data_IF_829110735040
#
_entry.id   IF_829110735040
#
_cell.length_a   1.000
_cell.length_b   1.000
_cell.length_c   1.000
_cell.angle_alpha   90.00
_cell.angle_beta   90.00
_cell.angle_gamma   90.00
#
_symmetry.space_group_name_H-M   'P 1'
#
loop_
_entity.id
_entity.type
_entity.pdbx_description
1 polymer ?
#
# COMPACT_ATOMS: atom_id res chain seq x y z
N UNK A 1 -7.68 -15.28 -13.21
CA UNK A 1 -8.26 -15.07 -14.78
C UNK A 1 -7.02 -15.16 -15.62
N UNK A 2 -7.09 -15.61 -16.98
CA UNK A 2 -6.09 -16.45 -17.62
C UNK A 2 -5.91 -15.07 -19.07
N UNK A 3 -4.95 -14.94 -19.70
CA UNK A 3 -4.60 -13.88 -20.58
C UNK A 3 -5.79 -13.79 -21.78
N UNK A 4 -6.77 -15.35 -22.09
CA UNK A 4 -7.30 -15.24 -23.08
C UNK A 4 -8.47 -14.30 -22.58
N UNK A 5 -9.16 -14.26 -21.56
CA UNK A 5 -10.20 -13.60 -20.61
C UNK A 5 -9.86 -11.70 -20.90
N UNK A 6 -8.37 -11.55 -20.47
CA UNK A 6 -8.12 -9.97 -20.70
C UNK A 6 -8.39 -9.99 -22.70
N UNK A 7 -7.80 -10.92 -23.68
CA UNK A 7 -8.30 -10.66 -25.31
C UNK A 7 -9.72 -10.58 -25.64
N UNK A 8 -10.17 -11.23 -24.85
CA UNK A 8 -11.88 -11.78 -25.20
C UNK A 8 -12.07 -10.07 -24.70
N UNK A 9 -12.00 -9.33 -22.96
CA UNK A 9 -12.40 -8.70 -22.72
C UNK A 9 -11.95 -7.01 -23.62
N UNK A 10 -10.91 -7.34 -24.15
CA UNK A 10 -9.94 -6.25 -25.22
C UNK A 10 -10.23 -6.05 -26.28
N UNK A 11 -11.35 -7.28 -26.59
CA UNK A 11 -11.76 -7.28 -27.95
C UNK A 11 -10.82 -8.00 -28.92
N UNK A 12 -9.79 -8.09 -28.98
CA UNK A 12 -8.21 -8.37 -29.31
C UNK A 12 -8.11 -9.87 -29.54
N UNK A 13 -6.42 -10.05 -30.18
CA UNK A 13 -6.35 -11.96 -30.11
C UNK A 13 -5.05 -11.99 -28.72
N UNK A 14 -5.31 -12.69 -28.33
CA UNK A 14 -4.24 -13.46 -27.47
C UNK A 14 -2.56 -13.30 -27.96
N UNK A 15 -2.50 -13.48 -29.07
CA UNK A 15 -1.16 -12.83 -29.87
C UNK A 15 -0.55 -11.28 -29.98
N UNK A 16 -1.37 -10.75 -29.89
CA UNK A 16 -1.72 -9.16 -29.54
C UNK A 16 -1.48 -9.26 -28.25
N UNK A 17 -1.99 -9.04 -27.04
CA UNK A 17 -1.66 -9.34 -25.71
C UNK A 17 0.03 -9.69 -25.27
N UNK A 18 0.34 -10.65 -26.01
CA UNK A 18 1.70 -10.85 -25.66
C UNK A 18 2.83 -10.40 -26.46
N UNK A 19 2.45 -9.67 -27.88
CA UNK A 19 3.26 -9.09 -28.46
C UNK A 19 3.38 -7.81 -27.73
N UNK A 20 2.48 -6.66 -26.98
CA UNK A 20 2.67 -5.97 -26.27
C UNK A 20 3.18 -6.35 -24.78
N UNK A 21 2.59 -6.77 -24.19
CA UNK A 21 2.97 -7.30 -22.89
C UNK A 21 4.05 -8.48 -22.81
N UNK A 22 4.25 -9.11 -23.70
CA UNK A 22 5.50 -10.06 -23.76
C UNK A 22 4.56 -11.44 -22.77
N UNK A 23 4.40 -11.84 -21.65
CA UNK A 23 3.66 -12.53 -20.77
C UNK A 23 2.16 -12.23 -20.21
N UNK A 24 2.03 -12.89 -19.45
CA UNK A 24 1.14 -12.99 -18.43
C UNK A 24 0.99 -12.19 -17.25
N UNK A 25 2.77 -12.14 -16.89
CA UNK A 25 3.07 -11.06 -15.57
C UNK A 25 2.86 -9.99 -16.16
N UNK A 26 3.80 -10.23 -17.62
CA UNK A 26 3.73 -8.34 -18.11
C UNK A 26 2.63 -7.66 -18.16
N UNK A 27 1.37 -8.07 -18.26
CA UNK A 27 0.00 -7.65 -18.23
C UNK A 27 -0.25 -7.33 -16.87
N UNK A 28 0.18 -8.17 -15.74
CA UNK A 28 -0.41 -7.81 -14.18
C UNK A 28 0.87 -6.59 -13.98
N UNK A 29 2.19 -6.90 -14.25
CA UNK A 29 2.79 -5.66 -14.16
C UNK A 29 2.86 -4.56 -14.54
N UNK A 30 2.25 -4.16 -15.88
CA UNK A 30 1.56 -2.93 -16.31
C UNK A 30 0.63 -2.93 -15.76
N UNK A 31 -0.69 -3.25 -14.92
CA UNK A 31 -1.23 -3.06 -14.18
C UNK A 31 -0.92 -2.61 -12.77
N UNK A 32 -0.16 -3.03 -12.33
CA UNK A 32 0.68 -2.87 -10.97
C UNK A 32 1.40 -1.57 -11.17
N UNK A 33 1.90 -1.39 -12.28
CA UNK A 33 2.55 -0.08 -12.15
C UNK A 33 1.41 1.17 -11.97
N UNK A 34 0.33 1.18 -12.75
CA UNK A 34 -0.43 1.95 -13.04
C UNK A 34 -1.15 2.27 -11.76
N UNK A 35 -1.89 0.98 -11.11
CA UNK A 35 -1.89 0.90 -9.43
C UNK A 35 -0.66 1.70 -8.40
N UNK A 36 0.48 1.56 -8.79
CA UNK A 36 1.28 2.29 -8.02
C UNK A 36 1.37 3.28 -7.91
N UNK A 37 1.41 3.77 -9.03
CA UNK A 37 1.44 5.72 -9.82
C UNK A 37 -0.48 6.36 -9.04
N UNK A 38 -1.19 5.73 -9.24
CA UNK A 38 -2.57 6.08 -8.55
C UNK A 38 -2.22 6.28 -7.25
N UNK A 39 -1.97 5.09 -6.59
CA UNK A 39 -1.55 5.12 -4.95
C UNK A 39 -0.72 6.73 -4.54
N UNK A 40 0.62 6.29 -5.49
CA UNK A 40 1.72 7.15 -4.81
C UNK A 40 0.94 8.84 -5.45
N UNK A 41 0.30 9.03 -6.06
CA UNK A 41 -0.13 10.07 -6.38
C UNK A 41 -1.48 10.67 -5.09
N UNK A 42 -1.91 9.40 -4.64
CA UNK A 42 -2.95 10.39 -3.69
C UNK A 42 -2.37 10.60 -2.24
N UNK A 43 -1.62 9.56 -2.28
CA UNK A 43 -0.99 9.94 -0.56
C UNK A 43 0.07 10.66 -0.87
N UNK A 44 0.91 11.26 -1.91
CA UNK A 44 1.58 12.67 -1.98
C UNK A 44 0.36 13.80 -1.96
N UNK A 45 -0.45 13.71 -2.10
CA UNK A 45 -1.62 14.92 -1.38
C UNK A 45 -2.03 14.98 -0.41
N UNK A 46 -1.56 14.08 0.43
CA UNK A 46 -1.90 14.54 1.78
C UNK A 46 -0.87 15.59 2.65
N UNK A 47 -1.73 16.56 2.81
CA UNK A 47 -1.18 17.68 4.12
C UNK A 47 0.24 17.05 4.79
N UNK A 48 1.38 18.09 4.51
CA UNK A 48 2.45 17.65 5.42
C UNK A 48 2.88 18.68 6.41
N UNK A 49 2.00 20.06 6.70
CA UNK A 49 2.45 20.95 7.69
C UNK A 49 1.99 20.49 9.49
N UNK A 50 1.16 19.23 9.68
CA UNK A 50 1.04 19.13 11.16
C UNK A 50 1.71 17.52 10.82
N UNK A 51 3.06 16.66 11.33
CA UNK A 51 3.76 15.47 10.92
C UNK A 51 3.19 14.55 11.52
N UNK A 52 1.77 14.62 13.21
CA UNK A 52 0.84 13.51 13.02
C UNK A 52 -0.38 13.66 12.70
N UNK A 53 -1.21 14.46 12.08
CA UNK A 53 -1.71 14.73 10.95
C UNK A 53 -1.94 14.31 9.65
N UNK A 54 -0.33 14.04 9.35
CA UNK A 54 -0.12 13.48 7.88
C UNK A 54 0.32 11.96 8.05
N UNK A 55 0.30 11.43 9.61
CA UNK A 55 0.36 10.20 9.36
C UNK A 55 -0.67 9.58 9.58
N UNK A 56 -1.75 10.17 10.01
CA UNK A 56 -3.35 9.70 10.02
C UNK A 56 -3.88 10.03 8.79
N UNK A 57 -3.78 11.03 8.14
CA UNK A 57 -3.38 11.13 6.64
C UNK A 57 -3.70 10.48 5.52
N UNK A 58 -2.12 9.74 5.64
CA UNK A 58 -1.30 8.60 4.94
C UNK A 58 -2.14 7.48 4.99
N UNK A 59 -2.70 7.30 6.15
CA UNK A 59 -3.28 5.45 6.62
C UNK A 59 -5.00 5.97 5.80
N UNK A 60 -5.42 6.92 6.06
CA UNK A 60 -7.05 7.19 5.70
C UNK A 60 -6.97 6.93 3.84
N UNK A 61 -5.93 7.53 3.50
CA UNK A 61 -5.83 7.81 2.00
C UNK A 61 -5.68 6.10 1.66
N UNK A 62 -4.46 5.57 2.27
CA UNK A 62 -4.40 4.46 1.80
C UNK A 62 -6.10 2.78 2.01
N UNK A 63 -6.09 3.55 3.21
CA UNK A 63 -7.79 2.83 3.34
C UNK A 63 -8.93 3.06 1.81
N UNK A 64 -9.30 4.08 2.22
CA UNK A 64 -9.77 4.54 0.80
C UNK A 64 -9.40 4.19 -0.49
N UNK A 65 -8.24 4.30 -0.54
CA UNK A 65 -7.79 3.62 -2.16
C UNK A 65 -7.84 1.94 -1.82
N UNK A 66 -7.42 1.71 -0.90
CA UNK A 66 -7.98 -0.10 -0.93
C UNK A 66 -9.09 -0.15 -1.31
N UNK A 67 -10.23 0.31 -0.44
CA UNK A 67 -11.56 -0.02 -0.56
C UNK A 67 -12.47 0.42 -2.41
N UNK A 68 -11.52 1.20 -2.63
CA UNK A 68 -12.10 1.67 -3.71
C UNK A 68 -11.96 0.72 -4.79
N UNK A 69 -10.42 -0.05 -5.13
CA UNK A 69 -9.13 -0.46 -5.50
C UNK A 69 -8.94 -1.80 -5.24
N UNK A 70 -9.90 -3.01 -3.97
CA UNK A 70 -9.58 -3.72 -3.64
C UNK A 70 -8.52 -4.85 -4.44
N UNK A 71 -9.17 -5.33 -5.86
CA UNK A 71 -8.35 -6.35 -7.00
C UNK A 71 -6.93 -5.80 -7.37
N UNK A 72 -7.03 -4.63 -7.32
CA UNK A 72 -6.04 -3.90 -7.88
C UNK A 72 -4.68 -4.63 -6.57
N UNK A 73 -4.86 -3.54 -5.76
CA UNK A 73 -3.86 -3.75 -4.22
C UNK A 73 -3.71 -5.18 -3.95
N UNK A 74 -4.96 -6.39 -4.19
CA UNK A 74 -4.63 -7.38 -4.30
C UNK A 74 -3.47 -8.17 -5.18
N UNK A 75 -3.54 -7.82 -6.74
CA UNK A 75 -3.12 -8.09 -7.62
C UNK A 75 -1.57 -7.94 -7.16
N UNK A 76 -1.70 -6.41 -6.59
CA UNK A 76 -0.45 -5.77 -6.33
C UNK A 76 0.97 -6.76 -5.36
N UNK A 77 0.05 -7.06 -4.33
CA UNK A 77 0.55 -7.85 -2.73
C UNK A 77 0.46 -9.15 -3.30
N UNK A 78 -0.72 -9.88 -3.86
CA UNK A 78 -0.69 -11.23 -3.88
C UNK A 78 0.07 -12.26 -5.11
N UNK A 79 0.15 -11.54 -6.08
CA UNK A 79 1.35 -11.45 -7.18
C UNK A 79 2.61 -12.20 -7.18
N UNK A 80 2.83 -13.32 -7.36
CA UNK A 80 4.21 -13.89 -7.45
C UNK A 80 4.66 -14.11 -9.14
N UNK A 81 5.58 -13.48 -9.25
CA UNK A 81 6.29 -14.02 -10.73
C UNK A 81 6.33 -15.87 -10.65
N UNK A 82 6.24 -15.78 -12.25
CA UNK A 82 5.94 -16.75 -12.51
C UNK A 82 7.81 -17.44 -12.42
N UNK A 83 8.15 -18.72 -12.25
CA UNK A 83 8.98 -19.89 -12.29
C UNK A 83 9.95 -19.01 -11.06
N UNK A 84 10.03 -18.16 -9.97
CA UNK A 84 10.14 -17.36 -9.26
C UNK A 84 11.54 -16.27 -9.64
N UNK A 85 10.87 -16.26 -10.63
CA UNK A 85 11.39 -14.95 -11.17
C UNK A 85 12.13 -13.98 -10.76
N UNK A 86 12.80 -12.59 -10.20
CA UNK A 86 12.77 -11.63 -9.31
C UNK A 86 12.02 -10.52 -10.24
N UNK A 87 11.30 -9.38 -9.45
CA UNK A 87 10.27 -8.51 -9.86
C UNK A 87 11.26 -7.65 -10.53
N UNK A 88 11.38 -6.66 -11.75
CA UNK A 88 11.45 -5.89 -12.56
C UNK A 88 11.86 -4.48 -11.40
N UNK A 89 13.09 -4.14 -11.49
CA UNK A 89 13.52 -3.07 -10.59
C UNK A 89 12.53 -1.77 -10.38
N UNK A 90 11.85 -1.57 -11.51
CA UNK A 90 11.68 -0.21 -11.64
C UNK A 90 10.16 -0.44 -11.17
N UNK A 91 9.83 -1.49 -10.77
CA UNK A 91 8.15 -1.53 -10.49
C UNK A 91 8.63 -1.35 -8.42
N UNK A 92 9.96 -2.44 -7.99
CA UNK A 92 10.35 -2.24 -6.61
C UNK A 92 10.12 -0.99 -6.39
N UNK A 93 11.09 -0.10 -7.26
CA UNK A 93 11.19 1.43 -6.88
C UNK A 93 9.96 1.93 -6.95
N UNK A 94 9.26 2.22 -7.68
CA UNK A 94 7.99 2.59 -7.31
C UNK A 94 7.32 2.52 -5.86
N UNK A 95 6.79 0.82 -5.38
CA UNK A 95 6.46 0.50 -4.22
C UNK A 95 7.28 1.21 -3.40
N UNK A 96 8.44 0.87 -3.05
CA UNK A 96 9.31 1.67 -2.31
C UNK A 96 9.20 3.06 -2.07
N UNK A 97 8.99 4.28 -3.46
CA UNK A 97 9.24 5.40 -3.36
C UNK A 97 7.37 5.82 -2.59
N UNK A 98 6.84 4.62 -2.68
CA UNK A 98 5.20 4.76 -2.33
C UNK A 98 5.28 5.02 -1.14
N UNK A 99 5.72 3.89 -0.44
CA UNK A 99 6.13 3.63 1.31
C UNK A 99 7.26 4.83 1.96
N UNK A 100 8.21 5.10 1.12
CA UNK A 100 9.05 6.32 1.85
C UNK A 100 7.97 7.54 2.20
N UNK A 101 6.93 7.83 1.45
CA UNK A 101 6.59 9.10 1.52
C UNK A 101 5.57 9.27 3.58
N UNK A 102 6.13 7.45 4.13
CA UNK A 102 6.23 7.81 6.06
C UNK A 102 7.07 8.02 6.59
N UNK A 103 8.43 8.01 5.94
CA UNK A 103 9.99 8.59 6.79
C UNK A 103 9.87 9.99 7.00
N UNK A 104 9.06 11.37 6.48
CA UNK A 104 9.21 12.47 6.49
C UNK A 104 8.58 13.06 7.66
N UNK A 105 7.21 12.21 7.95
CA UNK A 105 6.83 12.91 8.96
C UNK A 105 6.98 12.03 10.25
N UNK A 106 7.67 10.80 10.44
CA UNK A 106 8.34 10.27 11.43
C UNK A 106 10.10 10.74 11.50
N UNK A 107 10.84 11.52 11.04
CA UNK A 107 11.71 12.06 11.17
C UNK A 107 11.31 13.65 11.78
N UNK A 108 10.30 13.98 11.47
CA UNK A 108 10.13 15.48 12.51
C UNK A 108 9.31 15.30 13.54
N UNK A 109 9.14 14.23 13.56
CA UNK A 109 8.04 13.91 15.26
C UNK A 109 9.59 13.42 16.15
N UNK A 110 10.54 12.42 15.72
CA UNK A 110 11.80 11.78 16.38
C UNK A 110 12.80 12.65 15.83
N UNK A 111 13.52 13.84 16.04
CA UNK A 111 14.68 14.29 15.30
C UNK A 111 15.68 13.30 15.75
N UNK A 112 15.82 12.73 16.56
CA UNK A 112 17.09 12.71 17.82
C UNK A 112 16.88 11.01 17.37
N UNK A 113 16.24 10.52 16.27
CA UNK A 113 16.42 8.84 15.98
C UNK A 113 17.62 8.89 14.46
N UNK A 114 17.91 7.46 14.79
CA UNK A 114 18.76 7.78 13.48
C UNK A 114 17.99 7.42 12.08
N UNK A 115 18.45 7.42 10.92
CA UNK A 115 17.52 6.99 9.72
C UNK A 115 17.19 5.50 9.76
N UNK A 116 17.96 4.88 9.82
CA UNK A 116 18.27 3.18 10.03
C UNK A 116 16.79 2.85 11.17
N UNK A 117 16.46 3.59 12.10
CA UNK A 117 15.33 3.16 12.97
C UNK A 117 13.96 3.64 12.30
N UNK A 118 14.21 4.95 11.64
CA UNK A 118 12.87 5.63 11.22
C UNK A 118 12.65 4.90 9.82
N UNK A 119 13.53 4.01 9.20
CA UNK A 119 12.94 3.47 7.96
C UNK A 119 12.20 2.08 8.68
N UNK A 120 12.74 1.04 9.78
CA UNK A 120 12.60 0.14 9.86
C UNK A 120 10.73 0.57 10.66
N UNK A 121 10.75 1.54 11.16
CA UNK A 121 9.68 2.20 11.97
C UNK A 121 8.45 2.26 11.08
N UNK A 122 8.90 2.97 9.84
CA UNK A 122 8.36 3.33 8.77
C UNK A 122 7.27 2.21 8.10
N UNK A 123 8.50 0.93 8.08
CA UNK A 123 8.27 -0.36 7.41
C UNK A 123 7.46 -1.17 8.43
N UNK A 124 7.17 -1.35 9.72
CA UNK A 124 6.08 -1.82 10.76
C UNK A 124 4.85 -1.12 11.04
N UNK A 125 4.88 0.14 10.71
CA UNK A 125 3.48 0.65 10.24
C UNK A 125 3.00 0.92 9.45
N UNK A 126 3.68 0.66 8.40
CA UNK A 126 3.29 0.12 6.98
C UNK A 126 2.62 -1.18 7.06
N UNK A 127 3.22 -2.16 7.43
CA UNK A 127 3.16 -3.33 7.35
C UNK A 127 1.70 -3.92 8.32
N UNK A 128 1.66 -2.98 9.50
CA UNK A 128 0.45 -3.21 10.41
C UNK A 128 -0.99 -2.65 9.90
N UNK A 129 -0.80 -1.44 9.21
CA UNK A 129 -1.80 -1.17 8.52
C UNK A 129 -2.30 -1.53 7.59
N UNK A 130 -1.27 -1.85 6.59
CA UNK A 130 -1.81 -3.15 5.62
C UNK A 130 -2.59 -4.00 6.22
N UNK A 131 -1.92 -4.82 6.65
CA UNK A 131 -2.48 -6.21 7.63
C UNK A 131 -3.86 -5.63 7.96
N UNK A 132 -4.41 -4.75 8.77
CA UNK A 132 -5.54 -4.45 9.12
C UNK A 132 -6.45 -4.16 7.96
N UNK A 133 -6.43 -3.50 6.87
CA UNK A 133 -6.92 -3.37 6.40
C UNK A 133 -7.26 -4.17 5.11
N UNK A 134 -6.06 -4.98 4.42
CA UNK A 134 -6.78 -6.02 3.44
C UNK A 134 -7.53 -7.60 4.37
N UNK A 135 -6.95 -7.40 5.58
CA UNK A 135 -7.47 -9.10 6.49
C UNK A 135 -8.89 -8.11 6.25
N UNK A 136 -9.58 -6.87 6.49
CA UNK A 136 -10.88 -6.33 6.64
C UNK A 136 -11.37 -6.57 5.81
N UNK A 137 -10.83 -5.40 4.64
CA UNK A 137 -11.77 -5.61 3.25
C UNK A 137 -11.73 -7.29 2.26
N UNK A 138 -10.83 -8.25 3.15
CA UNK A 138 -11.40 -9.88 2.86
C UNK A 138 -12.33 -10.35 3.41
N UNK A 139 -12.59 -9.88 4.22
CA UNK A 139 -13.54 -10.04 5.25
C UNK A 139 -13.14 -11.54 5.62
N UNK A 140 -11.64 -11.84 5.86
CA UNK A 140 -11.16 -13.02 6.20
C UNK A 140 -11.55 -13.45 7.94
N UNK A 141 -11.42 -14.62 8.31
CA UNK A 141 -11.90 -14.88 9.44
C UNK A 141 -12.09 -14.47 10.67
N UNK A 142 -10.89 -14.09 11.12
CA UNK A 142 -10.41 -13.02 12.14
C UNK A 142 -10.31 -11.81 12.06
N UNK A 143 -11.07 -10.76 11.23
CA UNK A 143 -10.77 -9.92 10.40
C UNK A 143 -11.84 -8.63 11.07
N UNK A 144 -11.28 -7.45 11.31
CA UNK A 144 -11.93 -6.28 11.35
C UNK A 144 -13.04 -6.54 10.21
N UNK A 145 -14.39 -5.86 11.19
CA UNK A 145 -15.38 -5.68 10.24
C UNK A 145 -14.82 -4.41 9.48
N UNK A 146 -15.25 -4.12 8.04
CA UNK A 146 -15.16 -3.33 7.03
C UNK A 146 -15.82 -1.64 8.18
N UNK A 147 -16.94 -1.60 8.53
CA UNK A 147 -17.44 -0.41 9.11
C UNK A 147 -16.52 0.44 10.15
N UNK A 148 -15.50 -0.62 10.76
CA UNK A 148 -14.71 -0.17 12.06
C UNK A 148 -13.53 -0.39 11.40
N UNK A 149 -12.86 -0.32 10.36
CA UNK A 149 -11.29 -0.35 9.60
C UNK A 149 -10.84 0.98 10.50
N UNK A 150 -11.48 1.95 9.83
CA UNK A 150 -11.05 3.08 10.19
C UNK A 150 -10.69 3.69 12.11
N UNK A 151 -11.57 3.22 12.53
CA UNK A 151 -11.73 3.18 13.91
C UNK A 151 -10.05 2.26 14.48
N UNK A 152 -10.36 1.02 13.80
CA UNK A 152 -8.75 0.26 14.35
C UNK A 152 -7.75 1.15 13.62
N UNK A 153 -7.61 1.60 12.58
CA UNK A 153 -6.40 1.91 12.07
C UNK A 153 -6.06 3.24 13.01
N UNK A 154 -6.61 4.00 13.25
CA UNK A 154 -6.75 4.89 14.03
C UNK A 154 -6.28 4.81 15.66
N UNK A 155 -7.28 3.80 16.29
CA UNK A 155 -6.78 3.05 17.48
C UNK A 155 -5.16 2.50 17.66
N UNK A 156 -4.61 2.10 16.62
CA UNK A 156 -3.52 1.57 16.55
C UNK A 156 -2.38 2.51 15.85
N UNK A 157 -2.88 3.84 15.64
CA UNK A 157 -1.93 4.63 15.70
C UNK A 157 -1.62 5.49 17.17
N UNK A 158 -2.85 5.14 17.29
CA UNK A 158 -3.01 6.82 18.97
C UNK A 158 -1.80 5.78 19.80
N UNK A 159 -2.46 4.65 19.81
CA UNK A 159 -1.29 3.47 20.55
C UNK A 159 0.40 3.35 20.13
N UNK A 160 0.62 3.21 19.08
CA UNK A 160 1.82 3.19 18.56
C UNK A 160 2.35 4.99 18.79
N UNK A 161 1.55 5.71 18.57
CA UNK A 161 2.48 7.17 18.71
C UNK A 161 2.45 7.64 20.44
N UNK A 162 1.39 6.74 21.40
CA UNK A 162 1.86 7.03 22.33
C UNK A 162 2.81 6.34 23.10
N UNK A 163 3.15 5.07 22.84
CA UNK A 163 3.96 4.60 22.57
C UNK A 163 5.64 4.76 22.29
N UNK A 164 5.60 6.15 21.55
CA UNK A 164 6.31 6.57 21.25
C UNK A 164 6.94 7.98 22.01
N UNK A 165 6.15 8.33 22.91
CA UNK A 165 6.13 9.50 23.59
C UNK A 165 5.04 10.80 22.68
N UNK A 166 4.74 10.35 21.60
CA UNK A 166 4.24 11.84 20.75
C UNK A 166 3.10 11.97 20.99
N UNK A 167 2.09 11.18 21.39
CA UNK A 167 0.95 11.40 21.96
C UNK A 167 0.61 10.76 23.69
N UNK A 168 -0.08 11.74 24.52
CA UNK A 168 -0.37 10.97 25.55
C UNK A 168 -1.16 9.63 25.41
N UNK A 169 -0.73 8.92 26.60
CA UNK A 169 -1.53 8.28 26.59
C UNK A 169 -2.73 8.50 26.72
N UNK A 170 -3.92 7.75 26.29
CA UNK A 170 -5.57 7.66 26.77
C UNK A 170 -5.78 7.12 27.59
N UNK A 171 -6.05 7.35 28.64
CA UNK A 171 -6.53 7.21 30.26
C UNK A 171 -7.85 6.28 29.77
#
# INVERSE_FOLDING_TARGET
MKVRDVAEAAGCSVGSVYNEFGDFDGVILTVNRETVQALTSRLSGVPAEDPVGQLYGLAEAYLEFFAEHANLLRSLFEHRMEDDRPYPDDILQMVMDAFALMHPPLVRLLPDADDVKIALLSRTLFSAVHGIISLGLEERMVAVPPQLLRQQVEQFLDAHLAGLGILPLRR
#
